data_IF_795921155591
#
_entry.id   IF_795921155591
#
_cell.length_a   1.000
_cell.length_b   1.000
_cell.length_c   1.000
_cell.angle_alpha   90.00
_cell.angle_beta   90.00
_cell.angle_gamma   90.00
#
_symmetry.space_group_name_H-M   'P 1'
#
loop_
_entity.id
_entity.type
_entity.pdbx_description
1 polymer ?
#
# COMPACT_ATOMS: atom_id res chain seq x y z
N UNK A 1 1.52 1.86 15.32
CA UNK A 1 1.94 1.72 14.61
C UNK A 1 2.01 1.15 13.03
N UNK A 2 2.31 -0.21 13.21
CA UNK A 2 2.00 -1.07 12.52
C UNK A 2 0.72 -1.80 11.53
N UNK A 3 -0.26 -1.04 12.31
CA UNK A 3 -1.65 -1.37 11.41
C UNK A 3 -1.76 -0.64 10.49
N UNK A 4 -1.52 0.72 10.37
CA UNK A 4 -1.35 1.78 9.23
C UNK A 4 -1.03 1.00 8.06
N UNK A 5 0.20 0.97 8.51
CA UNK A 5 0.61 -0.10 7.09
C UNK A 5 0.45 -1.20 6.62
N UNK A 6 -0.60 -2.14 7.38
CA UNK A 6 -1.50 -3.47 6.73
C UNK A 6 -2.45 -2.51 5.86
N UNK A 7 -2.82 -1.34 6.38
CA UNK A 7 -4.70 -0.89 5.52
C UNK A 7 -3.62 -0.34 4.18
N UNK A 8 -2.48 0.21 3.99
CA UNK A 8 -1.97 1.18 2.71
C UNK A 8 -1.11 -0.25 2.19
N UNK A 9 -1.29 -1.21 2.49
CA UNK A 9 -0.97 -2.35 2.14
C UNK A 9 -1.67 -2.79 1.08
N UNK A 10 -2.78 -3.10 1.94
CA UNK A 10 -4.07 -3.80 1.44
C UNK A 10 -4.41 -2.70 -0.05
N UNK A 11 -4.41 -1.51 0.10
CA UNK A 11 -5.25 -0.46 -0.96
C UNK A 11 -4.12 -0.73 -1.99
N UNK A 12 -2.54 -0.91 -1.79
CA UNK A 12 -1.55 -0.91 -2.94
C UNK A 12 -1.93 -2.89 -3.66
N UNK A 13 -2.20 -3.50 -2.80
CA UNK A 13 -2.29 -4.90 -3.23
C UNK A 13 -3.43 -4.78 -4.23
N UNK A 14 -4.93 -4.44 -3.64
CA UNK A 14 -6.04 -4.49 -4.16
C UNK A 14 -5.94 -3.65 -5.76
N UNK A 15 -5.32 -2.41 -5.49
CA UNK A 15 -4.55 -1.35 -7.39
C UNK A 15 -4.30 -2.41 -8.01
N UNK A 16 -3.49 -3.19 -7.42
CA UNK A 16 -2.85 -4.50 -8.17
C UNK A 16 -3.45 -5.28 -9.25
N UNK A 17 -4.23 -5.86 -7.94
CA UNK A 17 -5.14 -7.05 -8.26
C UNK A 17 -6.46 -6.41 -9.45
N UNK A 18 -7.07 -4.84 -8.70
CA UNK A 18 -7.62 -4.59 -10.02
C UNK A 18 -7.47 -4.20 -11.49
N UNK A 19 -5.75 -4.24 -11.70
CA UNK A 19 -5.33 -3.42 -12.92
C UNK A 19 -5.00 -5.41 -13.58
N UNK A 20 -4.87 -6.15 -12.82
CA UNK A 20 -4.95 -7.37 -13.08
C UNK A 20 -6.33 -7.84 -13.75
N UNK A 21 -7.74 -7.69 -13.19
CA UNK A 21 -9.07 -7.91 -13.51
C UNK A 21 -9.17 -7.04 -14.65
N UNK A 22 -8.95 -5.62 -15.15
CA UNK A 22 -8.94 -4.74 -15.98
C UNK A 22 -8.36 -5.32 -17.16
N UNK A 23 -7.02 -6.03 -16.96
CA UNK A 23 -6.53 -6.31 -17.86
C UNK A 23 -6.78 -8.27 -18.77
N UNK A 24 -7.12 -9.00 -17.78
CA UNK A 24 -8.14 -9.60 -17.87
C UNK A 24 -9.37 -9.54 -18.50
N UNK A 25 -9.89 -8.88 -18.17
CA UNK A 25 -11.44 -8.44 -19.15
C UNK A 25 -10.69 -7.43 -20.44
N UNK A 26 -10.06 -6.78 -20.83
CA UNK A 26 -9.63 -6.09 -22.26
C UNK A 26 -8.72 -7.57 -23.12
N UNK A 27 -8.27 -8.43 -22.33
CA UNK A 27 -7.92 -9.65 -23.11
C UNK A 27 -9.08 -10.14 -23.58
N UNK A 28 -10.21 -10.02 -23.03
CA UNK A 28 -11.39 -11.40 -22.87
C UNK A 28 -12.17 -10.69 -23.75
N UNK A 29 -12.23 -8.96 -24.04
CA UNK A 29 -13.17 -8.19 -24.83
C UNK A 29 -12.28 -8.56 -26.45
N UNK A 30 -10.95 -7.94 -26.06
CA UNK A 30 -10.14 -8.22 -27.38
C UNK A 30 -10.36 -9.35 -28.21
N UNK A 31 -10.04 -10.68 -27.61
CA UNK A 31 -10.39 -12.22 -28.08
C UNK A 31 -11.55 -12.61 -28.36
N UNK A 32 -12.59 -12.13 -27.63
CA UNK A 32 -14.07 -12.49 -27.81
C UNK A 32 -14.57 -11.58 -28.84
N UNK A 33 -14.35 -9.80 -28.66
CA UNK A 33 -14.50 -9.37 -29.91
C UNK A 33 -13.80 -9.66 -31.50
N UNK A 34 -12.71 -10.16 -31.57
CA UNK A 34 -12.00 -10.25 -32.70
C UNK A 34 -11.30 -12.33 -32.95
N UNK A 35 -12.99 -13.12 -33.16
CA UNK A 35 -12.34 -14.08 -33.89
C UNK A 35 -12.10 -13.55 -35.64
N UNK A 36 -10.94 -13.64 -36.03
CA UNK A 36 -10.10 -13.18 -36.86
C UNK A 36 -9.28 -11.77 -37.14
N UNK A 37 -7.73 -12.09 -37.38
CA UNK A 37 -7.10 -11.16 -38.01
C UNK A 37 -6.52 -9.62 -36.41
N UNK A 38 -5.65 -10.30 -35.32
CA UNK A 38 -4.66 -10.33 -34.80
C UNK A 38 -3.85 -11.63 -34.67
N UNK A 39 -3.08 -11.79 -35.78
CA UNK A 39 -1.38 -12.20 -35.58
C UNK A 39 -0.77 -11.68 -34.69
N UNK A 40 -0.75 -11.29 -33.30
CA UNK A 40 0.09 -11.49 -32.40
C UNK A 40 1.18 -11.89 -33.19
N UNK A 41 2.53 -11.51 -33.71
CA UNK A 41 3.22 -12.27 -33.61
C UNK A 41 3.81 -12.08 -31.65
N UNK A 42 3.55 -12.99 -31.56
CA UNK A 42 4.30 -13.83 -30.20
C UNK A 42 5.40 -13.14 -29.68
N UNK A 43 5.02 -11.94 -29.08
CA UNK A 43 6.11 -10.99 -28.68
C UNK A 43 7.25 -11.73 -28.22
N UNK A 44 8.86 -11.66 -28.86
CA UNK A 44 9.74 -12.56 -28.40
C UNK A 44 9.14 -12.64 -27.05
N UNK A 45 9.52 -13.57 -26.09
CA UNK A 45 9.56 -14.05 -24.67
C UNK A 45 10.59 -12.91 -24.21
N UNK A 46 10.97 -12.09 -24.71
CA UNK A 46 12.69 -11.14 -24.07
C UNK A 46 12.08 -9.81 -24.83
N UNK A 47 11.91 -8.60 -24.02
CA UNK A 47 11.99 -7.65 -23.82
C UNK A 47 11.25 -6.37 -22.88
N UNK A 48 12.13 -6.80 -21.61
CA UNK A 48 11.82 -6.21 -20.30
C UNK A 48 10.14 -6.42 -20.00
N UNK A 49 10.03 -7.38 -19.58
CA UNK A 49 9.35 -7.64 -18.19
C UNK A 49 10.03 -7.03 -16.80
N UNK A 50 9.49 -6.54 -16.08
CA UNK A 50 9.76 -5.94 -14.28
C UNK A 50 10.07 -7.63 -13.93
N UNK A 51 11.32 -7.71 -13.66
CA UNK A 51 12.36 -9.07 -13.80
C UNK A 51 13.42 -8.88 -12.64
N UNK A 52 13.08 -9.65 -11.37
CA UNK A 52 14.03 -9.49 -10.28
C UNK A 52 13.70 -9.12 -8.92
N UNK A 53 14.03 -8.27 -8.06
CA UNK A 53 13.57 -7.93 -6.79
C UNK A 53 13.02 -6.55 -7.16
N UNK A 54 11.76 -5.87 -6.45
CA UNK A 54 11.38 -4.78 -6.71
C UNK A 54 11.55 -3.52 -5.24
N UNK A 55 11.42 -2.28 -5.20
CA UNK A 55 11.34 -1.69 -4.46
C UNK A 55 10.09 -0.65 -4.58
N UNK A 56 9.47 -0.65 -3.56
CA UNK A 56 8.25 0.07 -3.73
C UNK A 56 7.97 0.85 -2.91
N UNK A 57 7.74 2.46 -2.94
CA UNK A 57 7.60 3.39 -1.64
C UNK A 57 6.17 3.86 -1.82
N UNK A 58 5.41 3.72 -0.97
CA UNK A 58 3.55 3.52 -0.57
C UNK A 58 3.36 4.81 0.02
N UNK A 59 2.94 6.01 0.12
CA UNK A 59 2.60 6.87 0.42
C UNK A 59 1.26 7.04 0.60
N UNK A 60 0.74 7.08 2.12
CA UNK A 60 -0.52 7.47 2.89
C UNK A 60 -0.93 8.74 2.85
N UNK A 61 -1.95 9.86 2.07
CA UNK A 61 -2.43 10.82 2.52
C UNK A 61 -3.64 11.31 2.89
N UNK A 62 -3.89 11.85 4.05
CA UNK A 62 -5.39 12.63 3.60
C UNK A 62 -5.32 14.13 3.41
N UNK A 63 -5.58 13.10 1.47
CA UNK A 63 -6.11 14.38 0.86
C UNK A 63 -7.54 15.68 0.86
N UNK A 64 -8.19 14.96 2.69
CA UNK A 64 -9.43 16.27 2.60
C UNK A 64 -8.75 17.57 3.26
N UNK A 65 -7.15 17.81 3.30
CA UNK A 65 -6.45 19.22 3.63
C UNK A 65 -5.46 19.94 2.57
N UNK A 66 -6.17 21.29 2.50
CA UNK A 66 -5.33 22.29 1.45
C UNK A 66 -3.96 21.89 1.12
N UNK A 67 -3.02 21.16 2.73
CA UNK A 67 -1.64 21.38 2.74
C UNK A 67 -1.54 19.59 2.74
N UNK A 68 -2.04 18.56 2.63
CA UNK A 68 -1.49 17.23 2.33
C UNK A 68 -0.59 16.53 2.98
N UNK A 69 0.07 16.06 3.95
CA UNK A 69 1.27 15.59 4.24
C UNK A 69 0.98 13.65 4.48
N UNK A 70 2.05 13.40 3.61
CA UNK A 70 2.29 11.76 3.65
C UNK A 70 2.33 10.94 5.59
N UNK A 71 0.92 11.22 5.88
CA UNK A 71 0.80 10.55 7.42
C UNK A 71 1.66 8.69 6.92
N UNK A 72 1.74 8.10 6.24
CA UNK A 72 1.90 6.87 6.24
C UNK A 72 3.43 6.48 5.07
N UNK A 73 4.39 6.18 5.33
CA UNK A 73 5.53 6.22 4.01
C UNK A 73 6.03 4.75 4.60
N UNK A 74 5.92 3.77 3.98
CA UNK A 74 5.91 2.22 3.56
C UNK A 74 7.13 1.98 2.73
N UNK A 75 7.78 0.91 2.61
CA UNK A 75 8.99 0.23 2.04
C UNK A 75 8.23 -1.08 1.71
N UNK A 76 8.04 -1.58 0.57
CA UNK A 76 7.92 -2.98 0.12
C UNK A 76 9.26 -3.30 -0.40
N UNK A 77 9.52 -3.76 -0.34
CA UNK A 77 10.73 -4.71 -1.14
C UNK A 77 9.76 -6.13 -1.47
N UNK A 78 9.66 -6.60 -2.74
CA UNK A 78 9.03 -7.54 -3.38
C UNK A 78 9.85 -8.42 -4.72
N UNK A 79 10.14 -9.80 -3.79
CA UNK A 79 11.29 -10.65 -4.94
C UNK A 79 10.37 -11.57 -5.45
N UNK A 80 9.99 -11.85 -6.68
CA UNK A 80 9.65 -12.95 -7.15
C UNK A 80 10.79 -14.32 -7.02
N UNK A 81 11.37 -14.13 -7.86
CA UNK A 81 12.08 -15.64 -7.24
C UNK A 81 12.40 -16.41 -6.37
N UNK A 82 12.22 -15.75 -5.35
CA UNK A 82 12.21 -16.50 -3.92
C UNK A 82 10.87 -16.43 -3.18
N UNK A 83 10.22 -15.60 -4.10
CA UNK A 83 8.60 -15.60 -3.46
C UNK A 83 8.22 -15.12 -2.23
N UNK A 84 9.58 -13.53 -1.69
CA UNK A 84 9.22 -13.37 -0.84
C UNK A 84 9.20 -11.83 -0.85
N UNK A 85 8.45 -11.51 0.37
CA UNK A 85 8.01 -9.87 0.47
C UNK A 85 8.77 -9.26 2.14
N UNK A 86 9.69 -8.19 2.64
CA UNK A 86 9.97 -7.40 2.85
C UNK A 86 8.81 -6.35 3.06
N UNK A 87 8.45 -5.69 4.55
CA UNK A 87 7.92 -4.64 4.16
C UNK A 87 8.04 -4.09 5.79
N UNK A 88 8.60 -2.79 5.51
CA UNK A 88 8.36 -1.57 6.63
C UNK A 88 8.37 -0.21 6.60
N UNK A 89 8.21 0.29 7.55
CA UNK A 89 7.87 2.05 7.58
C UNK A 89 8.91 2.92 7.94
N UNK A 90 8.71 3.74 7.68
CA UNK A 90 9.65 5.14 7.89
C UNK A 90 8.65 6.07 8.39
N UNK A 91 8.65 5.97 9.90
CA UNK A 91 7.50 6.64 10.54
C UNK A 91 7.78 8.33 10.37
N UNK A 92 6.89 8.43 10.05
CA UNK A 92 6.37 10.20 9.74
C UNK A 92 6.91 11.37 9.92
N UNK A 93 7.63 11.59 11.25
CA UNK A 93 8.23 12.33 12.09
C UNK A 93 9.47 11.99 12.20
N UNK A 94 9.86 10.89 11.47
CA UNK A 94 11.29 10.83 11.31
C UNK A 94 12.30 11.87 10.56
N UNK A 95 13.34 12.63 11.90
CA UNK A 95 14.36 13.49 11.46
C UNK A 95 15.20 12.94 10.34
N UNK A 96 14.85 13.98 8.96
CA UNK A 96 16.03 13.69 7.47
C UNK A 96 15.76 14.79 7.35
N UNK A 97 17.34 14.82 6.38
CA UNK A 97 17.77 15.75 5.32
C UNK A 97 16.96 15.72 4.52
N UNK A 98 15.88 17.12 3.84
CA UNK A 98 15.32 16.89 2.73
C UNK A 98 16.19 17.90 2.02
N UNK A 99 16.10 16.58 0.56
CA UNK A 99 16.98 17.44 -0.43
C UNK A 99 16.37 18.57 -1.21
N UNK A 100 17.16 19.41 -1.19
CA UNK A 100 16.91 21.14 -1.91
C UNK A 100 16.05 21.99 -0.57
N UNK A 101 16.85 21.54 0.70
CA UNK A 101 16.35 22.24 1.65
C UNK A 101 17.04 22.20 2.89
N UNK A 102 17.63 23.51 3.49
CA UNK A 102 18.88 23.67 4.77
C UNK A 102 17.84 23.11 5.45
N UNK A 103 18.85 22.44 6.55
CA UNK A 103 18.97 21.67 7.45
C UNK A 103 17.69 20.62 7.54
N UNK A 104 17.38 19.96 9.09
CA UNK A 104 16.39 18.68 8.68
C UNK A 104 15.23 19.14 8.95
N UNK A 105 14.05 18.19 8.61
CA UNK A 105 13.00 18.38 9.33
C UNK A 105 12.40 16.85 9.19
N UNK A 106 10.90 16.69 9.47
CA UNK A 106 10.15 15.68 9.30
C UNK A 106 10.14 15.06 8.05
N UNK A 107 10.27 13.65 7.65
CA UNK A 107 9.97 13.01 6.20
C UNK A 107 8.86 12.96 5.73
N UNK A 108 7.51 13.43 6.37
CA UNK A 108 6.52 13.48 5.78
C UNK A 108 6.32 14.67 5.48
N UNK A 109 7.34 16.17 5.71
CA UNK A 109 6.97 17.45 5.19
C UNK A 109 7.53 17.03 3.78
N UNK A 110 8.55 16.40 3.02
CA UNK A 110 9.20 16.36 1.96
C UNK A 110 8.01 16.22 1.00
N UNK A 111 6.85 15.07 0.98
CA UNK A 111 5.35 14.79 0.43
C UNK A 111 4.50 16.59 0.52
N UNK A 112 4.67 17.31 1.66
CA UNK A 112 3.96 18.66 1.66
C UNK A 112 4.87 19.67 0.43
N UNK A 113 5.98 19.75 0.73
CA UNK A 113 6.80 20.46 -0.26
C UNK A 113 6.64 20.06 -1.80
N UNK A 114 6.60 18.93 -2.29
CA UNK A 114 6.60 18.67 -3.54
C UNK A 114 5.99 17.55 -3.80
N UNK A 115 5.13 16.77 -3.24
CA UNK A 115 4.13 15.84 -3.62
C UNK A 115 5.31 14.44 -3.75
N UNK A 116 5.14 13.18 -4.05
CA UNK A 116 5.41 12.06 -4.39
C UNK A 116 6.88 12.14 -4.24
N UNK A 117 7.39 12.91 -5.72
CA UNK A 117 8.77 12.93 -6.28
C UNK A 117 9.81 13.42 -5.13
N UNK A 118 9.47 14.37 -4.49
CA UNK A 118 10.50 14.72 -3.46
C UNK A 118 10.05 14.06 -1.85
N UNK A 119 9.10 13.57 -1.89
CA UNK A 119 9.26 12.16 -0.93
C UNK A 119 9.99 10.87 -1.00
N UNK A 120 10.05 10.34 -2.54
CA UNK A 120 10.85 9.63 -2.96
C UNK A 120 11.66 9.96 -2.76
N UNK A 121 12.83 10.76 -3.10
CA UNK A 121 13.90 10.98 -3.08
C UNK A 121 14.44 11.90 -1.51
N UNK A 122 13.72 11.88 -0.61
CA UNK A 122 14.09 11.81 0.64
C UNK A 122 14.26 10.56 1.59
N UNK A 123 13.09 9.39 0.96
CA UNK A 123 13.38 8.15 1.50
C UNK A 123 14.65 7.37 0.88
N UNK A 124 14.99 7.68 -0.69
CA UNK A 124 16.13 7.07 -1.02
C UNK A 124 17.27 7.30 -0.46
N UNK A 125 17.43 8.78 -0.11
CA UNK A 125 18.70 9.19 0.54
C UNK A 125 18.88 9.16 2.32
N UNK A 126 17.57 8.74 2.65
CA UNK A 126 17.02 8.14 4.28
C UNK A 126 17.76 6.58 3.97
N UNK A 127 17.50 5.78 2.80
CA UNK A 127 17.83 4.37 3.10
C UNK A 127 18.94 4.25 2.29
N UNK A 128 19.51 5.43 1.50
CA UNK A 128 20.74 4.89 0.97
C UNK A 128 20.16 3.83 -0.32
N UNK A 129 19.09 3.58 -0.76
CA UNK A 129 18.27 2.49 -1.47
C UNK A 129 17.87 3.16 -2.82
N UNK A 130 17.96 2.81 -4.16
CA UNK A 130 17.00 3.14 -4.98
C UNK A 130 15.65 2.82 -4.92
N UNK A 131 14.39 3.47 -5.45
CA UNK A 131 12.99 2.85 -5.44
C UNK A 131 12.50 2.93 -6.57
N UNK A 132 12.15 1.67 -6.80
CA UNK A 132 11.24 1.42 -8.59
C UNK A 132 10.26 2.38 -8.72
N UNK A 133 9.34 1.99 -7.55
CA UNK A 133 7.94 2.59 -7.82
C UNK A 133 7.13 3.36 -6.84
N UNK A 134 6.22 4.15 -7.17
CA UNK A 134 5.60 4.70 -5.97
C UNK A 134 4.40 4.32 -6.37
N UNK A 135 3.20 4.34 -4.94
CA UNK A 135 2.06 4.68 -4.85
C UNK A 135 1.65 5.10 -3.97
N UNK A 136 0.88 6.32 -4.35
CA UNK A 136 0.15 7.08 -3.48
C UNK A 136 -1.20 6.80 -3.39
N UNK A 137 -1.99 6.67 -2.40
CA UNK A 137 -3.53 6.78 -2.10
C UNK A 137 -3.99 7.50 -0.56
N UNK A 138 -5.08 8.02 -0.72
CA UNK A 138 -5.87 8.82 0.23
C UNK A 138 -6.77 7.47 0.89
N UNK A 139 -7.49 8.02 1.56
CA UNK A 139 -8.05 7.47 2.54
C UNK A 139 -9.94 7.59 1.93
N UNK A 140 -10.14 8.11 0.79
CA UNK A 140 -11.50 8.38 0.01
C UNK A 140 -10.99 7.32 -1.57
N UNK A 141 -9.75 6.87 -1.60
CA UNK A 141 -9.51 5.85 -2.63
C UNK A 141 -9.86 4.17 -1.80
N UNK A 142 -9.61 4.28 -0.52
CA UNK A 142 -9.52 3.07 0.06
C UNK A 142 -11.35 2.82 -0.36
N UNK A 143 -12.52 3.58 0.79
CA UNK A 143 -13.68 3.19 0.63
C UNK A 143 -14.16 3.23 -0.56
N UNK A 144 -13.96 3.69 -1.88
CA UNK A 144 -14.40 3.77 -2.92
C UNK A 144 -13.91 2.30 -3.92
N UNK A 145 -12.68 1.48 -3.50
CA UNK A 145 -12.51 0.35 -3.78
C UNK A 145 -13.17 -0.44 -3.05
N UNK A 146 -13.62 -0.59 -1.33
CA UNK A 146 -14.21 -1.49 -1.14
C UNK A 146 -15.73 -1.58 -1.47
N UNK A 147 -16.57 -0.29 -1.61
CA UNK A 147 -17.41 0.20 -2.26
C UNK A 147 -17.09 -0.65 -3.70
N UNK A 148 -16.83 -0.49 -4.38
CA UNK A 148 -16.43 -0.90 -5.78
C UNK A 148 -16.84 -2.64 -5.73
N UNK A 149 -15.97 -3.22 -4.80
CA UNK A 149 -16.19 -4.62 -4.39
C UNK A 149 -17.47 -5.45 -3.77
N UNK A 150 -18.44 -4.00 -3.89
CA UNK A 150 -19.58 -4.53 -3.11
C UNK A 150 -19.69 -4.72 -1.83
N UNK A 151 -18.80 -3.80 -1.15
CA UNK A 151 -18.64 -4.12 0.19
C UNK A 151 -17.70 -5.52 1.35
N UNK A 152 -17.36 -5.10 2.22
CA UNK A 152 -16.53 -6.59 2.82
C UNK A 152 -17.00 -6.95 3.74
N UNK A 153 -17.07 -8.22 4.61
CA UNK A 153 -18.01 -9.46 5.07
C UNK A 153 -16.23 -9.54 5.96
N UNK A 154 -16.49 -9.61 7.40
CA UNK A 154 -15.63 -9.56 8.35
C UNK A 154 -16.26 -10.05 9.35
N UNK A 155 -15.70 -11.02 10.09
CA UNK A 155 -16.50 -11.65 11.00
C UNK A 155 -15.89 -10.80 12.32
N UNK A 156 -16.82 -10.23 13.21
CA UNK A 156 -16.32 -9.52 14.08
C UNK A 156 -16.61 -9.69 15.82
N UNK A 157 -15.57 -10.01 16.61
CA UNK A 157 -15.19 -10.87 17.87
C UNK A 157 -15.94 -9.63 18.97
N UNK A 158 -15.55 -8.79 18.49
CA UNK A 158 -15.64 -7.38 19.55
C UNK A 158 -17.03 -6.23 19.33
N UNK A 159 -18.26 -6.13 19.72
CA UNK A 159 -19.08 -5.15 19.55
C UNK A 159 -18.33 -3.73 20.34
N UNK A 160 -18.70 -2.92 19.29
CA UNK A 160 -18.34 -1.05 19.48
C UNK A 160 -19.31 -0.74 18.64
N UNK A 161 -19.65 0.50 19.42
CA UNK A 161 -21.27 1.90 18.89
C UNK A 161 -20.47 3.17 19.22
N UNK A 162 -21.29 3.80 18.11
CA UNK A 162 -21.09 5.02 17.31
C UNK A 162 -20.46 6.01 18.18
N UNK A 163 -19.13 6.59 17.95
CA UNK A 163 -18.65 7.79 18.88
C UNK A 163 -18.23 9.21 18.18
N UNK A 164 -17.71 10.01 18.82
CA UNK A 164 -17.20 11.36 18.14
C UNK A 164 -16.32 11.09 16.94
N UNK A 165 -16.48 10.95 15.98
CA UNK A 165 -15.71 10.39 14.87
C UNK A 165 -16.09 9.18 13.94
N UNK A 166 -17.12 8.42 14.64
CA UNK A 166 -17.67 7.12 14.11
C UNK A 166 -19.17 7.02 14.23
N UNK A 167 -19.61 7.20 13.27
CA UNK A 167 -21.40 7.28 13.02
C UNK A 167 -21.98 6.22 13.08
N UNK A 168 -21.25 4.86 12.96
CA UNK A 168 -21.96 3.39 12.77
C UNK A 168 -21.50 2.36 14.39
N UNK A 169 -22.27 1.91 14.20
CA UNK A 169 -22.35 0.69 14.99
C UNK A 169 -22.51 -1.14 14.59
N UNK A 170 -20.99 -1.89 15.08
CA UNK A 170 -20.64 -3.02 14.68
C UNK A 170 -21.13 -4.13 15.87
N UNK A 171 -21.81 -4.75 15.85
CA UNK A 171 -21.69 -6.01 16.23
C UNK A 171 -21.38 -7.01 16.31
N UNK A 172 -21.33 -8.01 17.49
CA UNK A 172 -20.84 -9.33 16.96
C UNK A 172 -21.07 -10.07 15.98
N UNK A 173 -20.45 -10.75 14.92
CA UNK A 173 -20.44 -11.76 14.31
C UNK A 173 -19.99 -11.51 12.88
N UNK A 174 -21.13 -12.14 11.83
CA UNK A 174 -20.71 -11.46 10.47
C UNK A 174 -21.08 -10.39 9.76
N UNK A 175 -20.38 -9.50 9.77
CA UNK A 175 -20.32 -7.99 9.71
C UNK A 175 -20.30 -7.68 8.00
N UNK A 176 -21.40 -7.42 7.06
CA UNK A 176 -21.00 -6.68 5.86
C UNK A 176 -20.64 -5.10 5.82
N UNK A 177 -19.61 -4.87 5.72
CA UNK A 177 -19.16 -3.21 5.88
C UNK A 177 -19.27 -2.59 4.16
N UNK A 178 -19.58 -1.12 4.14
CA UNK A 178 -19.66 -0.11 2.36
C UNK A 178 -18.18 -0.01 3.38
N UNK A 179 -17.49 1.11 2.15
CA UNK A 179 -16.45 1.73 2.09
C UNK A 179 -16.21 2.52 3.17
N UNK A 180 -17.22 3.36 3.68
CA UNK A 180 -17.10 4.06 4.90
C UNK A 180 -16.99 3.27 6.02
N UNK A 181 -18.19 2.10 6.62
CA UNK A 181 -17.96 1.04 7.52
C UNK A 181 -16.29 0.49 7.64
N UNK A 182 -16.12 0.04 6.19
CA UNK A 182 -14.79 -0.80 6.66
C UNK A 182 -14.21 0.29 6.72
N UNK A 183 -13.49 1.94 6.35
CA UNK A 183 -12.86 2.74 7.02
C UNK A 183 -12.63 2.80 8.42
N UNK A 184 -13.89 3.06 8.85
CA UNK A 184 -14.27 3.47 10.11
C UNK A 184 -14.02 2.01 11.12
N UNK A 185 -14.29 0.90 10.48
CA UNK A 185 -14.06 -0.40 10.99
C UNK A 185 -12.44 -0.29 11.44
N UNK A 186 -11.50 -0.41 10.39
CA UNK A 186 -10.42 -0.60 10.39
C UNK A 186 -9.34 0.84 11.28
N UNK A 187 -10.07 1.97 11.39
CA UNK A 187 -9.33 2.92 12.21
C UNK A 187 -9.80 2.86 13.48
N UNK A 188 -10.92 2.16 13.88
CA UNK A 188 -11.36 1.91 15.84
C UNK A 188 -10.43 1.17 16.64
N UNK A 189 -9.64 2.26 17.23
CA UNK A 189 -8.69 1.77 18.38
C UNK A 189 -9.72 1.49 19.23
N UNK A 190 -10.09 3.04 20.21
CA UNK A 190 -10.25 3.47 21.50
C UNK A 190 -11.55 2.40 22.28
N UNK A 191 -12.57 1.94 21.60
CA UNK A 191 -13.24 1.19 22.28
C UNK A 191 -12.68 -0.83 22.38
N UNK A 192 -11.74 -0.91 21.85
CA UNK A 192 -11.17 -2.20 22.22
C UNK A 192 -10.63 -2.09 23.05
N UNK A 193 -10.53 -2.84 24.25
CA UNK A 193 -9.66 -3.36 25.43
C UNK A 193 -8.29 -3.52 24.76
N UNK A 194 -7.95 -4.20 22.95
CA UNK A 194 -6.75 -5.05 22.83
C UNK A 194 -5.97 -3.36 22.23
N UNK A 195 -6.81 -2.64 22.60
CA UNK A 195 -5.58 -0.72 21.73
C UNK A 195 -5.59 -1.50 20.42
N UNK A 196 -4.27 -1.34 19.70
CA UNK A 196 -3.51 -1.22 18.83
C UNK A 196 -3.65 -2.78 17.99
N UNK A 197 -3.70 -3.82 19.15
CA UNK A 197 -3.45 -5.27 18.81
C UNK A 197 -4.93 -5.67 18.19
N UNK A 198 -5.94 -4.85 18.86
CA UNK A 198 -7.18 -5.65 18.17
C UNK A 198 -7.95 -4.46 16.78
N UNK A 199 -6.96 -3.22 16.62
CA UNK A 199 -6.80 -2.86 15.04
C UNK A 199 -6.35 -3.44 13.80
N UNK A 200 -5.45 -4.14 14.37
CA UNK A 200 -4.40 -4.84 13.62
C UNK A 200 -5.70 -6.29 12.92
N UNK A 201 -6.00 -7.12 13.61
CA UNK A 201 -6.68 -7.84 13.43
C UNK A 201 -7.85 -7.72 12.74
N UNK A 202 -8.61 -5.93 12.71
CA UNK A 202 -9.77 -5.91 12.05
C UNK A 202 -8.88 -5.34 10.69
N UNK A 203 -7.90 -4.86 10.61
CA UNK A 203 -7.19 -4.74 9.29
C UNK A 203 -6.77 -5.68 8.49
N UNK A 204 -6.40 -6.34 9.01
CA UNK A 204 -6.12 -8.17 8.42
C UNK A 204 -7.55 -8.58 8.00
N UNK A 205 -8.52 -9.03 8.22
CA UNK A 205 -9.87 -9.65 8.08
C UNK A 205 -10.05 -8.27 7.25
N UNK A 206 -10.12 -7.35 6.99
CA UNK A 206 -10.29 -6.58 5.71
C UNK A 206 -9.69 -6.70 4.41
N UNK A 207 -8.82 -7.29 4.65
CA UNK A 207 -7.81 -7.24 3.88
C UNK A 207 -7.86 -8.89 3.20
N UNK A 208 -7.76 -9.94 4.12
CA UNK A 208 -8.38 -11.36 3.42
C UNK A 208 -9.78 -11.17 3.11
N UNK A 209 -10.51 -10.38 3.35
CA UNK A 209 -12.23 -10.52 3.05
C UNK A 209 -12.01 -9.63 1.59
N UNK A 210 -11.00 -8.47 1.08
CA UNK A 210 -10.62 -8.00 0.01
C UNK A 210 -10.08 -8.48 -1.12
N UNK A 211 -9.28 -9.91 -0.35
CA UNK A 211 -8.36 -10.28 -1.54
C UNK A 211 -9.06 -11.78 -2.02
N UNK A 212 -10.08 -12.20 -1.15
CA UNK A 212 -11.38 -13.18 -1.29
C UNK A 212 -12.16 -12.14 -2.37
N UNK A 213 -12.70 -11.26 -2.16
CA UNK A 213 -13.63 -10.12 -3.18
C UNK A 213 -12.56 -10.17 -4.60
N UNK A 214 -12.00 -9.59 -4.64
CA UNK A 214 -10.79 -9.92 -5.57
C UNK A 214 -10.38 -10.96 -6.45
N UNK A 215 -10.79 -12.31 -6.27
CA UNK A 215 -10.22 -13.39 -6.95
C UNK A 215 -12.01 -13.55 -7.45
N UNK A 216 -12.86 -12.97 -7.46
CA UNK A 216 -14.14 -13.19 -7.98
C UNK A 216 -14.34 -12.98 -9.35
N UNK A 217 -14.81 -13.62 -10.45
CA UNK A 217 -14.44 -13.22 -11.76
C UNK A 217 -15.88 -12.12 -12.41
N UNK A 218 -16.51 -11.63 -10.96
CA UNK A 218 -17.71 -10.31 -11.24
C UNK A 218 -16.65 -8.76 -10.91
N UNK A 219 -15.42 -9.51 -10.08
CA UNK A 219 -15.04 -7.87 -10.06
C UNK A 219 -13.74 -8.11 -11.42
N UNK A 220 -13.18 -9.11 -12.14
CA UNK A 220 -12.38 -8.67 -13.02
C UNK A 220 -13.21 -8.24 -14.37
N UNK A 221 -14.48 -8.60 -14.03
CA UNK A 221 -15.21 -7.77 -15.37
C UNK A 221 -15.82 -6.23 -14.99
N UNK A 222 -15.36 -5.96 -14.36
CA UNK A 222 -15.72 -4.31 -13.86
C UNK A 222 -14.66 -3.89 -13.56
N UNK A 223 -13.42 -4.13 -13.89
CA UNK A 223 -12.00 -4.14 -12.97
C UNK A 223 -11.60 -2.55 -14.07
N UNK A 224 -11.91 -2.62 -15.15
CA UNK A 224 -11.49 -1.29 -16.16
C UNK A 224 -12.04 0.13 -14.85
N UNK A 225 -13.70 -0.30 -15.22
CA UNK A 225 -14.42 0.98 -14.58
C UNK A 225 -13.93 1.00 -13.10
N UNK A 226 -13.44 -0.24 -12.37
CA UNK A 226 -13.08 0.51 -11.18
C UNK A 226 -11.46 1.24 -11.60
N UNK A 227 -10.73 1.12 -12.10
CA UNK A 227 -9.24 1.26 -12.52
C UNK A 227 -9.58 3.05 -13.03
N UNK A 228 -10.60 3.63 -13.64
CA UNK A 228 -11.11 4.62 -14.05
C UNK A 228 -11.70 5.13 -12.71
N UNK A 229 -12.35 4.86 -12.01
CA UNK A 229 -13.27 4.97 -10.94
C UNK A 229 -11.71 5.57 -9.69
N UNK A 230 -11.13 5.19 -9.88
CA UNK A 230 -10.12 5.37 -8.87
C UNK A 230 -9.02 5.61 -9.17
N UNK A 231 -8.47 6.61 -10.38
CA UNK A 231 -7.97 7.01 -10.76
C UNK A 231 -7.30 8.18 -9.99
N UNK A 232 -8.44 8.82 -9.65
CA UNK A 232 -8.00 10.51 -9.07
C UNK A 232 -7.91 10.13 -7.49
N UNK A 233 -7.79 9.10 -6.95
CA UNK A 233 -7.33 8.55 -5.51
C UNK A 233 -6.36 7.37 -5.36
N UNK A 234 -6.22 7.30 -5.92
CA UNK A 234 -4.58 6.13 -6.13
C UNK A 234 -3.79 6.76 -7.07
N UNK A 235 -2.61 7.37 -7.26
CA UNK A 235 -1.67 7.68 -7.99
C UNK A 235 -0.12 6.64 -7.76
N UNK A 236 0.39 6.03 -9.36
CA UNK A 236 1.01 5.19 -9.54
C UNK A 236 1.93 5.59 -10.62
N UNK A 237 3.22 5.63 -10.85
CA UNK A 237 4.21 5.18 -11.34
C UNK A 237 4.52 4.17 -12.54
N UNK A 238 3.88 3.02 -11.70
CA UNK A 238 3.45 1.91 -12.86
C UNK A 238 2.85 2.02 -14.00
N UNK A 239 3.21 1.61 -15.33
CA UNK A 239 2.91 1.29 -16.51
C UNK A 239 1.83 0.07 -16.09
N UNK A 240 1.22 -0.10 -17.54
CA UNK A 240 -0.08 -1.33 -17.21
C UNK A 240 0.80 -2.47 -17.58
N UNK A 241 1.86 -2.50 -18.19
CA UNK A 241 3.15 -3.44 -18.27
C UNK A 241 3.81 -4.01 -17.13
N UNK A 242 3.97 -3.27 -15.93
CA UNK A 242 4.73 -3.16 -15.39
C UNK A 242 3.42 -3.80 -14.18
N UNK A 243 2.62 -3.08 -13.90
CA UNK A 243 1.45 -4.01 -13.34
C UNK A 243 1.02 -5.44 -13.93
N UNK A 244 0.82 -5.82 -14.94
CA UNK A 244 0.66 -7.10 -15.48
C UNK A 244 1.88 -8.39 -15.36
N UNK A 245 3.17 -7.23 -15.46
CA UNK A 245 4.28 -8.42 -14.53
C UNK A 245 4.53 -8.43 -13.41
N UNK A 246 3.92 -7.22 -12.25
CA UNK A 246 3.66 -7.81 -11.12
C UNK A 246 2.68 -9.29 -10.64
N UNK A 247 1.64 -9.06 -11.51
CA UNK A 247 0.42 -10.09 -11.42
C UNK A 247 1.12 -11.51 -11.73
N UNK A 248 1.97 -11.52 -12.81
CA UNK A 248 2.22 -12.81 -12.93
C UNK A 248 3.86 -13.76 -12.08
N UNK A 249 4.18 -12.72 -11.66
CA UNK A 249 5.77 -12.72 -11.12
C UNK A 249 5.79 -12.96 -9.58
N UNK A 250 4.50 -12.15 -8.95
CA UNK A 250 4.98 -11.86 -7.88
C UNK A 250 3.38 -11.49 -6.49
N UNK A 251 3.06 -12.42 -7.43
CA UNK A 251 1.63 -13.11 -6.44
C UNK A 251 2.25 -14.10 -5.44
N UNK A 252 3.23 -14.95 -5.72
CA UNK A 252 3.19 -15.94 -4.62
C UNK A 252 4.03 -15.46 -3.83
N UNK A 253 4.88 -14.54 -3.85
CA UNK A 253 5.47 -13.65 -3.39
C UNK A 253 4.61 -12.81 -1.93
N UNK A 254 3.56 -12.88 -2.17
CA UNK A 254 2.42 -11.98 -1.20
C UNK A 254 1.87 -13.12 -0.28
N UNK A 255 2.39 -14.50 -0.50
CA UNK A 255 2.08 -14.95 0.29
C UNK A 255 3.13 -15.33 2.01
N UNK A 256 4.05 -14.99 1.78
CA UNK A 256 5.36 -14.59 2.28
C UNK A 256 5.88 -13.47 3.06
N UNK A 257 4.97 -12.87 3.96
CA UNK A 257 5.75 -11.81 4.10
C UNK A 257 6.31 -10.84 5.33
N UNK A 258 7.15 -10.70 5.05
CA UNK A 258 8.22 -10.40 6.65
C UNK A 258 7.69 -9.41 7.15
N UNK A 259 7.24 -8.56 8.21
CA UNK A 259 7.01 -6.88 8.68
C UNK A 259 8.42 -6.64 9.29
N UNK A 260 9.57 -5.71 8.93
CA UNK A 260 9.89 -5.24 10.16
C UNK A 260 10.07 -3.35 10.75
N UNK A 261 9.98 -3.14 11.33
CA UNK A 261 10.11 -1.55 12.08
C UNK A 261 11.48 -1.01 12.10
N UNK A 262 11.23 0.33 11.59
CA UNK A 262 12.64 1.18 11.66
C UNK A 262 12.41 2.02 13.06
N UNK A 263 13.42 0.98 13.80
CA UNK A 263 13.98 1.52 15.15
C UNK A 263 14.02 2.88 15.44
N UNK A 264 13.85 3.82 16.54
CA UNK A 264 14.33 5.18 17.22
C UNK A 264 13.98 5.76 18.55
N UNK A 265 14.27 6.56 18.55
CA UNK A 265 13.87 7.47 19.57
C UNK A 265 13.02 9.04 19.42
N UNK A 266 11.59 9.05 20.48
CA UNK A 266 10.90 10.45 20.24
C UNK A 266 12.00 11.19 20.98
N UNK A 267 12.02 12.57 20.20
CA UNK A 267 12.69 13.88 20.85
C UNK A 267 11.39 14.81 20.65
N UNK A 268 12.00 16.09 20.94
CA UNK A 268 11.39 17.18 21.17
C UNK A 268 12.33 18.64 20.86
N UNK A 269 12.72 19.03 20.35
CA UNK A 269 13.42 20.29 19.52
C UNK A 269 12.42 21.40 19.40
N UNK A 270 12.50 22.72 19.94
CA UNK A 270 12.02 23.99 20.02
C UNK A 270 10.63 23.68 20.16
N UNK A 271 9.74 22.96 20.54
CA UNK A 271 8.17 22.64 20.77
C UNK A 271 7.43 21.45 19.61
N UNK A 272 8.94 21.18 18.42
CA UNK A 272 8.55 20.22 17.35
C UNK A 272 8.75 19.05 18.01
N UNK A 273 8.13 17.98 18.34
CA UNK A 273 8.21 16.53 18.49
C UNK A 273 8.92 15.87 17.15
N UNK A 274 10.00 15.44 16.84
CA UNK A 274 10.90 14.34 15.98
C UNK A 274 10.81 13.01 16.75
N UNK A 275 10.88 12.02 15.38
CA UNK A 275 11.17 10.56 15.96
C UNK A 275 13.00 10.74 15.38
N UNK A 276 13.57 10.53 16.43
CA UNK A 276 15.50 10.64 15.71
C UNK A 276 15.60 8.93 15.29
N UNK A 277 16.23 8.49 14.10
CA UNK A 277 16.10 7.16 13.93
C UNK A 277 18.33 7.44 13.56
N UNK A 278 18.83 6.56 14.54
CA UNK A 278 20.31 6.56 14.52
C UNK A 278 20.96 5.79 13.11
N UNK A 279 22.31 6.27 12.81
CA UNK A 279 22.56 5.92 11.48
C UNK A 279 23.04 4.07 11.57
N UNK A 280 23.17 3.55 12.74
CA UNK A 280 23.26 2.28 12.67
C UNK A 280 21.82 1.76 12.42
N UNK A 281 20.79 2.39 12.97
CA UNK A 281 19.12 1.72 12.51
C UNK A 281 18.83 1.53 11.02
N UNK A 282 19.68 3.15 10.65
CA UNK A 282 19.37 3.34 9.26
C UNK A 282 20.02 2.29 8.01
N UNK A 283 21.32 2.48 8.39
CA UNK A 283 21.90 0.95 8.21
C UNK A 283 21.62 -0.54 8.29
N UNK A 284 20.95 -1.15 9.49
CA UNK A 284 20.76 -1.83 9.24
C UNK A 284 18.94 -2.01 8.65
N UNK A 285 18.26 -0.76 7.88
CA UNK A 285 17.11 -0.59 7.28
C UNK A 285 17.54 -1.29 5.88
N UNK A 286 18.64 -0.57 5.72
CA UNK A 286 19.00 -0.14 4.26
C UNK A 286 20.18 -2.07 3.97
N UNK A 287 20.78 -2.39 4.86
CA UNK A 287 20.93 -4.15 4.73
C UNK A 287 20.08 -4.41 4.71
N UNK A 288 18.93 -4.88 5.57
CA UNK A 288 17.65 -5.95 5.36
C UNK A 288 16.83 -5.75 4.04
N UNK A 289 17.05 -4.52 3.37
CA UNK A 289 16.73 -4.36 2.06
C UNK A 289 17.70 -4.95 1.01
N UNK A 290 19.06 -4.65 0.96
CA UNK A 290 20.19 -5.43 -0.03
C UNK A 290 20.31 -6.87 -0.05
N UNK A 291 19.99 -6.78 1.47
CA UNK A 291 19.69 -8.90 1.50
C UNK A 291 18.26 -9.47 1.32
N UNK A 292 17.28 -8.84 1.42
CA UNK A 292 15.86 -9.06 0.59
C UNK A 292 16.51 -9.20 -0.98
N UNK A 293 16.69 -8.28 -1.55
CA UNK A 293 17.13 -7.79 -2.96
C UNK A 293 17.67 -9.28 -2.97
N UNK A 294 19.16 -9.51 -2.84
CA UNK A 294 20.19 -10.00 -3.23
C UNK A 294 19.74 -12.01 -2.87
N UNK A 295 18.40 -12.17 -2.73
CA UNK A 295 17.47 -13.03 -2.04
C UNK A 295 18.02 -13.95 -1.17
N UNK A 296 18.61 -13.22 -0.32
CA UNK A 296 19.69 -13.85 1.60
C UNK A 296 18.39 -13.76 2.37
N UNK A 297 18.95 -14.31 3.44
CA UNK A 297 18.23 -14.46 4.85
C UNK A 297 18.56 -12.91 4.96
N UNK A 298 17.89 -12.16 6.25
CA UNK A 298 18.79 -11.01 6.91
C UNK A 298 18.15 -10.98 8.34
#
# INVERSE_FOLDING_TARGET
MRNVYLFFMITFLLTCFLSLGGLFYYYYTITAGQKEKITLETAPEDSSTVSGPQIILIAGTDKEETASRADVIMIISIHSGNESTLLFNIPRDTKVSIPGRDGTDKINHAYRYAGMPLLKKTAEEFLDTPIDFTVEADMKGFREVVDAYGGVTVQNDLEFVKDEGDPFTYTKGNLQLNGDQALYYVRMRKQDPRGDLGRNLRQQQVLEALLEKAKSPATLQKAEELLYALGDHIHMDMTFRDIRSFSYHYTPALTQIQTTEIQGVSAEENGISYYLVSSEEQGKAQLRLDRHQAGKSY
#
